data_IF_218703442588
#
_entry.id   IF_218703442588
#
_cell.length_a   1.000
_cell.length_b   1.000
_cell.length_c   1.000
_cell.angle_alpha   90.00
_cell.angle_beta   90.00
_cell.angle_gamma   90.00
#
_symmetry.space_group_name_H-M   'P 1'
#
loop_
_entity.id
_entity.type
_entity.pdbx_description
1 polymer ?
#
# COMPACT_ATOMS: atom_id res chain seq x y z
N UNK A 1 18.80 -30.08 14.36
CA UNK A 1 19.89 -28.95 14.14
C UNK A 1 19.14 -28.29 15.45
N UNK A 2 19.60 -27.84 16.34
CA UNK A 2 19.11 -26.73 17.13
C UNK A 2 18.98 -25.23 16.86
N UNK A 3 17.37 -24.96 17.16
CA UNK A 3 16.94 -23.50 16.13
C UNK A 3 17.71 -22.77 16.99
N UNK A 4 18.61 -21.64 16.14
CA UNK A 4 18.74 -20.73 16.57
C UNK A 4 17.40 -19.38 17.17
N UNK A 5 17.49 -18.94 17.73
CA UNK A 5 16.66 -17.91 18.46
C UNK A 5 17.53 -16.34 18.62
N UNK A 6 16.90 -15.17 17.81
CA UNK A 6 17.21 -14.12 18.14
C UNK A 6 16.46 -13.53 19.01
N UNK A 7 17.47 -12.46 20.02
CA UNK A 7 16.63 -11.83 20.60
C UNK A 7 16.97 -10.14 20.68
N UNK A 8 16.34 -9.53 20.13
CA UNK A 8 16.94 -8.46 19.71
C UNK A 8 15.51 -7.31 20.08
N UNK A 9 15.79 -6.24 21.02
CA UNK A 9 15.15 -5.33 21.34
C UNK A 9 15.07 -4.15 20.23
N UNK A 10 13.31 -3.83 19.93
CA UNK A 10 12.68 -3.39 19.18
C UNK A 10 12.82 -1.79 19.60
N UNK A 11 13.36 -1.13 19.08
CA UNK A 11 12.98 0.56 19.87
C UNK A 11 12.73 1.44 18.18
N UNK A 12 11.85 2.28 18.83
CA UNK A 12 11.54 3.36 17.39
C UNK A 12 10.91 2.71 16.32
N UNK A 13 9.45 3.77 15.95
CA UNK A 13 9.10 3.51 15.08
C UNK A 13 9.67 4.10 13.53
N UNK A 14 10.32 3.38 12.27
CA UNK A 14 11.08 4.30 11.65
C UNK A 14 10.20 4.23 10.21
N UNK A 15 9.69 3.53 9.49
CA UNK A 15 8.92 3.90 8.34
C UNK A 15 7.57 2.94 8.49
N UNK A 16 6.71 3.36 7.68
CA UNK A 16 5.23 2.43 7.41
C UNK A 16 5.45 2.63 5.86
N UNK A 17 4.83 1.94 5.49
CA UNK A 17 4.03 1.41 4.16
C UNK A 17 2.70 0.91 4.32
N UNK A 18 1.97 1.81 3.57
CA UNK A 18 0.78 1.08 3.45
C UNK A 18 0.48 0.67 1.62
N UNK A 19 -0.15 -0.28 1.63
CA UNK A 19 -0.21 -0.88 0.14
C UNK A 19 -2.04 -0.94 -0.02
N UNK A 20 -2.37 -1.14 -1.06
CA UNK A 20 -4.09 -0.61 -1.43
C UNK A 20 -4.02 -1.97 -1.53
N UNK A 21 -5.38 -2.82 -1.34
CA UNK A 21 -5.63 -3.94 -1.79
C UNK A 21 -7.30 -4.01 -2.30
N UNK A 22 -7.47 -5.04 -2.74
CA UNK A 22 -8.70 -5.04 -3.47
C UNK A 22 -9.75 -6.17 -2.15
N UNK A 23 -11.38 -6.29 -2.16
CA UNK A 23 -11.93 -6.49 -1.15
C UNK A 23 -11.67 -8.10 -0.91
N UNK A 24 -10.75 -8.34 -1.39
CA UNK A 24 -10.38 -10.20 -0.93
C UNK A 24 -8.92 -10.13 -0.31
N UNK A 25 -8.21 -8.90 -0.17
CA UNK A 25 -6.54 -8.11 0.53
C UNK A 25 -5.94 -9.11 -0.29
N UNK A 26 -5.74 -8.89 -1.58
CA UNK A 26 -4.80 -8.97 -2.75
C UNK A 26 -3.93 -8.12 -2.90
N UNK A 27 -2.80 -7.19 -3.25
CA UNK A 27 -2.39 -6.02 -3.41
C UNK A 27 -2.91 -5.76 -4.87
N UNK A 28 -3.21 -4.31 -4.65
CA UNK A 28 -3.47 -3.89 -5.98
C UNK A 28 -2.12 -3.30 -6.81
N UNK A 29 -2.10 -3.71 -7.96
CA UNK A 29 -0.83 -3.64 -8.88
C UNK A 29 -0.98 -2.13 -9.58
N UNK A 30 -0.04 -1.36 -9.85
CA UNK A 30 -0.23 -0.21 -10.72
C UNK A 30 -0.11 0.91 -10.05
N UNK A 31 -0.79 2.39 -10.67
CA UNK A 31 -0.24 3.45 -9.96
C UNK A 31 -1.19 3.95 -8.80
N UNK A 32 -0.76 5.04 -7.90
CA UNK A 32 -1.05 4.93 -6.65
C UNK A 32 -1.82 3.86 -5.91
N UNK A 33 -0.92 2.98 -5.61
CA UNK A 33 -1.19 1.07 -4.71
C UNK A 33 -0.24 1.70 -3.85
N UNK A 34 0.64 2.31 -3.13
CA UNK A 34 1.26 2.42 -2.01
C UNK A 34 1.74 3.61 -1.83
N UNK A 35 1.79 4.08 -0.49
CA UNK A 35 2.19 5.06 0.13
C UNK A 35 3.66 4.69 1.55
N UNK A 36 4.62 5.01 1.54
CA UNK A 36 5.50 5.19 2.58
C UNK A 36 6.19 6.50 2.78
N UNK A 37 5.75 6.85 4.26
CA UNK A 37 5.90 7.25 5.50
C UNK A 37 6.81 7.14 6.44
N UNK A 38 7.26 8.35 7.02
CA UNK A 38 7.87 8.61 8.27
C UNK A 38 7.36 9.61 9.21
N UNK A 39 6.15 9.96 8.57
CA UNK A 39 5.35 11.46 9.34
C UNK A 39 4.15 11.02 10.42
N UNK A 40 4.50 9.38 10.78
CA UNK A 40 3.60 8.98 12.27
C UNK A 40 4.06 9.00 13.35
N UNK A 41 3.51 9.73 14.49
CA UNK A 41 3.86 9.61 15.56
C UNK A 41 3.93 8.15 16.06
N UNK A 42 2.96 7.77 16.51
CA UNK A 42 2.30 6.28 17.18
C UNK A 42 1.49 5.04 15.95
N UNK A 43 1.63 4.02 16.08
CA UNK A 43 0.48 2.84 15.33
C UNK A 43 -0.01 1.96 16.96
N UNK A 44 -1.03 1.97 17.34
CA UNK A 44 -1.64 1.54 18.09
C UNK A 44 -2.36 0.37 17.63
N UNK A 45 -2.13 -0.86 18.85
CA UNK A 45 -3.16 -2.48 18.15
C UNK A 45 -3.55 -2.34 19.70
N UNK A 46 -5.24 -2.56 19.58
CA UNK A 46 -6.09 -3.05 20.27
C UNK A 46 -6.53 -4.49 20.22
N UNK A 47 -6.26 -5.77 20.85
CA UNK A 47 -6.99 -6.81 20.48
C UNK A 47 -8.24 -6.84 20.85
N UNK A 48 -8.96 -7.34 19.53
CA UNK A 48 -10.70 -7.32 19.63
C UNK A 48 -10.94 -9.01 19.60
N UNK A 49 -11.25 -9.19 20.98
CA UNK A 49 -12.06 -10.90 21.07
C UNK A 49 -13.46 -10.58 21.57
N UNK A 50 -13.72 -12.20 21.29
CA UNK A 50 -15.39 -12.71 21.44
C UNK A 50 -15.22 -13.36 22.82
N UNK A 51 -15.84 -13.12 23.20
CA UNK A 51 -16.81 -14.74 24.21
C UNK A 51 -17.60 -15.21 23.77
N UNK A 52 -17.43 -16.81 23.87
CA UNK A 52 -18.57 -17.51 24.12
C UNK A 52 -19.25 -17.69 25.18
N UNK A 53 -20.64 -17.81 25.13
CA UNK A 53 -21.46 -17.90 26.22
C UNK A 53 -21.28 -19.45 27.01
N UNK A 54 -21.24 -18.96 28.41
CA UNK A 54 -21.08 -20.21 29.43
C UNK A 54 -22.88 -21.35 29.40
N UNK A 55 -22.32 -22.34 29.27
CA UNK A 55 -23.46 -23.28 28.83
C UNK A 55 -23.76 -23.63 30.48
N UNK A 56 -24.25 -23.56 31.16
CA UNK A 56 -24.67 -24.10 32.87
C UNK A 56 -25.84 -24.70 32.65
N UNK A 57 -26.61 -26.47 32.56
CA UNK A 57 -27.89 -26.52 32.82
C UNK A 57 -27.77 -28.08 33.83
N UNK A 58 -28.71 -27.31 34.88
CA UNK A 58 -28.93 -27.85 36.11
C UNK A 58 -30.32 -28.78 35.65
N UNK A 59 -30.20 -29.88 36.74
CA UNK A 59 -31.52 -30.47 36.15
C UNK A 59 -32.54 -30.29 37.41
N UNK A 60 -34.00 -30.61 37.81
CA UNK A 60 -34.77 -30.93 38.85
C UNK A 60 -34.67 -30.65 39.88
N UNK A 61 -33.48 -31.53 40.12
CA UNK A 61 -32.80 -31.54 41.87
C UNK A 61 -31.87 -30.56 41.72
N UNK A 62 -31.62 -29.65 40.76
CA UNK A 62 -30.58 -28.40 41.31
C UNK A 62 -29.26 -28.69 40.57
N UNK A 63 -28.81 -30.05 40.69
CA UNK A 63 -27.31 -30.68 40.17
C UNK A 63 -27.15 -30.26 38.60
N UNK A 64 -25.88 -29.85 38.39
CA UNK A 64 -25.51 -29.31 37.17
C UNK A 64 -25.08 -30.83 36.53
N UNK A 65 -25.93 -30.66 35.32
CA UNK A 65 -25.83 -31.83 34.29
C UNK A 65 -25.19 -31.43 33.12
N UNK A 66 -24.27 -30.34 32.51
CA UNK A 66 -23.95 -29.69 31.85
C UNK A 66 -23.20 -28.81 31.74
N UNK A 67 -21.80 -28.36 31.85
CA UNK A 67 -21.04 -27.34 32.31
C UNK A 67 -20.48 -27.22 30.73
N UNK A 68 -20.32 -26.46 30.65
CA UNK A 68 -19.49 -25.63 28.89
C UNK A 68 -19.00 -23.99 29.69
N UNK A 69 -17.56 -24.39 30.11
CA UNK A 69 -17.00 -22.82 30.41
C UNK A 69 -17.16 -22.15 29.22
N UNK A 70 -17.56 -20.12 29.54
CA UNK A 70 -17.21 -19.57 28.52
C UNK A 70 -15.37 -19.74 28.06
N UNK A 71 -15.37 -19.18 26.40
CA UNK A 71 -14.09 -19.48 25.93
C UNK A 71 -13.82 -18.08 25.15
N UNK A 72 -12.32 -17.35 25.63
CA UNK A 72 -12.38 -15.96 24.97
C UNK A 72 -11.28 -16.33 23.77
N UNK A 73 -11.48 -15.89 22.64
CA UNK A 73 -10.68 -16.07 21.24
C UNK A 73 -10.43 -14.95 21.04
N UNK A 74 -9.41 -14.59 20.37
CA UNK A 74 -8.47 -13.68 19.51
C UNK A 74 -9.44 -13.51 18.25
N UNK A 75 -10.46 -12.46 17.79
CA UNK A 75 -10.95 -12.28 16.33
C UNK A 75 -9.56 -11.20 15.50
N UNK A 76 -8.92 -10.62 16.77
CA UNK A 76 -7.96 -9.85 14.94
C UNK A 76 -7.70 -8.36 16.03
N UNK A 77 -7.26 -7.26 15.97
CA UNK A 77 -6.25 -6.04 16.40
C UNK A 77 -7.56 -5.32 15.48
N UNK A 78 -7.36 -4.05 16.45
CA UNK A 78 -8.06 -2.63 15.94
C UNK A 78 -7.09 -2.00 15.78
N UNK A 79 -6.69 -0.86 14.73
CA UNK A 79 -5.68 0.22 14.22
C UNK A 79 -6.04 1.24 14.37
N UNK A 80 -5.15 2.24 15.15
CA UNK A 80 -5.19 3.46 15.19
C UNK A 80 -3.81 4.35 14.96
N UNK A 81 -3.98 5.34 14.14
CA UNK A 81 -2.34 5.83 13.39
C UNK A 81 -2.35 7.39 13.44
N UNK A 82 -1.59 7.61 14.60
CA UNK A 82 -1.31 9.01 14.60
C UNK A 82 -0.17 9.36 13.79
N UNK A 83 -0.51 10.56 13.11
CA UNK A 83 -0.26 11.33 12.21
C UNK A 83 0.50 12.88 12.20
N UNK A 84 1.93 13.16 12.69
CA UNK A 84 2.04 14.40 12.38
C UNK A 84 2.73 15.31 11.25
N UNK A 85 2.70 14.44 9.61
CA UNK A 85 2.92 15.14 8.49
C UNK A 85 2.09 14.15 7.52
N UNK A 86 1.06 15.01 7.36
CA UNK A 86 -0.07 14.71 6.25
C UNK A 86 0.28 14.10 5.24
N UNK A 87 0.30 13.19 4.28
CA UNK A 87 0.13 12.84 3.18
C UNK A 87 -1.43 12.70 2.56
N UNK A 88 -1.68 13.46 1.55
CA UNK A 88 -3.24 13.07 0.82
C UNK A 88 -3.74 11.72 0.57
N UNK A 89 -2.47 11.46 -0.37
CA UNK A 89 -2.02 10.24 -0.81
C UNK A 89 -2.60 8.72 0.17
N UNK A 90 -1.94 8.94 1.20
CA UNK A 90 -1.36 8.12 2.40
C UNK A 90 -3.46 8.04 3.46
N UNK A 91 -3.59 9.53 3.41
CA UNK A 91 -5.10 9.44 3.84
C UNK A 91 -6.08 9.13 2.89
N UNK A 92 -6.57 9.27 2.16
CA UNK A 92 -7.24 8.56 0.84
C UNK A 92 -6.68 6.86 0.87
N UNK A 93 -5.42 6.43 1.13
CA UNK A 93 -5.60 5.20 0.37
C UNK A 93 -6.17 4.39 1.72
N UNK A 94 -5.90 5.38 3.02
CA UNK A 94 -6.35 4.41 4.87
C UNK A 94 -7.87 4.55 4.56
N UNK A 95 -8.62 6.01 4.76
CA UNK A 95 -9.37 6.11 4.59
C UNK A 95 -10.52 6.15 3.75
N UNK A 96 -10.20 6.20 1.98
CA UNK A 96 -11.17 5.50 1.47
C UNK A 96 -12.05 7.04 0.99
N UNK A 97 -10.80 8.04 1.55
CA UNK A 97 -11.58 9.65 0.66
C UNK A 97 -10.71 10.15 -0.03
N UNK A 98 -11.64 11.22 -0.96
CA UNK A 98 -10.67 11.76 -2.23
C UNK A 98 -9.70 12.28 -2.08
N UNK A 99 -8.60 12.51 -2.92
CA UNK A 99 -7.71 13.29 -2.72
C UNK A 99 -8.20 15.07 -3.89
N UNK A 100 -7.72 15.82 -3.30
CA UNK A 100 -7.38 16.62 -4.12
C UNK A 100 -6.49 17.47 -4.98
N UNK A 101 -6.38 17.03 -6.08
CA UNK A 101 -5.38 17.69 -7.08
C UNK A 101 -5.39 19.06 -7.15
N UNK A 102 -4.21 19.77 -7.65
CA UNK A 102 -4.26 21.32 -8.19
C UNK A 102 -4.61 21.62 -9.98
N UNK A 103 -4.59 22.33 -10.22
CA UNK A 103 -5.06 22.53 -11.71
C UNK A 103 -4.76 22.05 -12.81
N UNK A 104 -3.39 21.28 -12.55
CA UNK A 104 -2.92 20.44 -13.32
C UNK A 104 -3.21 19.08 -13.31
N UNK A 105 -3.73 18.25 -12.31
CA UNK A 105 -4.14 17.35 -11.64
C UNK A 105 -2.94 16.28 -11.53
N UNK A 106 -1.47 16.92 -11.96
CA UNK A 106 -0.43 15.97 -11.18
C UNK A 106 -0.06 16.06 -9.68
N UNK A 107 -0.56 17.14 -9.15
CA UNK A 107 -0.24 17.36 -7.31
C UNK A 107 -1.41 17.13 -6.66
N UNK A 108 -1.23 16.58 -5.38
CA UNK A 108 -1.98 15.97 -4.64
C UNK A 108 -1.61 17.47 -3.73
N UNK A 109 -2.62 18.09 -3.44
CA UNK A 109 -2.39 19.55 -2.34
C UNK A 109 -3.66 19.06 -1.40
N UNK A 110 -4.07 18.21 -1.51
CA UNK A 110 -5.35 18.29 -0.27
C UNK A 110 -6.09 16.76 -0.26
N UNK A 111 -7.03 17.15 0.94
CA UNK A 111 -8.67 15.67 0.93
C UNK A 111 -9.38 16.04 1.57
N UNK A 112 -10.74 15.30 0.66
CA UNK A 112 -11.90 15.56 0.92
C UNK A 112 -12.60 15.46 2.15
N UNK A 113 -13.10 15.12 3.05
CA UNK A 113 -13.88 14.20 4.05
C UNK A 113 -14.92 14.45 3.54
N UNK A 114 -15.68 13.54 2.76
CA UNK A 114 -16.97 13.10 2.53
C UNK A 114 -18.01 12.17 3.55
N UNK A 115 -19.27 13.01 3.89
CA UNK A 115 -19.69 11.77 4.87
C UNK A 115 -20.64 10.69 4.56
N UNK A 116 -20.82 10.78 3.36
CA UNK A 116 -21.06 9.53 2.66
C UNK A 116 -19.98 8.39 2.59
N UNK A 117 -18.22 8.32 2.58
CA UNK A 117 -17.96 7.25 2.59
C UNK A 117 -18.00 6.57 3.42
N UNK A 118 -17.90 5.18 2.91
CA UNK A 118 -18.13 4.48 4.79
C UNK A 118 -17.21 4.31 5.15
N UNK A 119 -17.26 3.48 6.74
CA UNK A 119 -15.96 3.01 7.33
C UNK A 119 -15.36 2.24 6.46
N UNK A 120 -15.77 1.18 6.05
CA UNK A 120 -15.76 -0.05 4.98
C UNK A 120 -14.94 0.44 3.91
N UNK A 121 -14.85 1.57 3.39
CA UNK A 121 -14.35 1.71 1.93
C UNK A 121 -12.90 1.53 1.25
N UNK A 122 -11.69 1.64 2.27
CA UNK A 122 -10.74 1.44 2.32
C UNK A 122 -10.44 -0.38 2.51
N UNK A 123 -9.48 -0.74 1.56
CA UNK A 123 -8.77 -1.91 2.45
C UNK A 123 -7.66 -2.05 1.67
N UNK A 124 -6.44 -2.39 2.51
CA UNK A 124 -4.99 -1.68 2.60
C UNK A 124 -4.51 -2.91 3.42
N UNK A 125 -2.99 -2.87 3.52
CA UNK A 125 -2.13 -3.84 4.39
C UNK A 125 -1.21 -2.50 4.99
N UNK A 126 -0.61 -2.97 5.99
CA UNK A 126 0.02 -1.90 6.98
C UNK A 126 1.40 -2.67 7.32
N UNK A 127 2.16 -2.00 6.99
CA UNK A 127 4.19 -2.50 7.33
C UNK A 127 4.59 -1.37 7.78
N UNK A 128 5.29 -2.11 8.89
CA UNK A 128 5.94 -0.95 9.98
C UNK A 128 7.55 -1.97 10.28
N UNK A 129 8.48 -0.75 10.09
CA UNK A 129 9.52 -0.73 10.28
C UNK A 129 10.08 -0.25 11.95
N UNK A 130 10.56 -0.87 12.73
CA UNK A 130 11.28 -0.71 14.21
C UNK A 130 12.36 -1.09 13.98
N UNK A 131 13.45 0.24 14.95
CA UNK A 131 15.02 0.39 14.60
C UNK A 131 15.50 -0.69 15.71
N UNK A 132 16.66 -1.03 15.68
CA UNK A 132 17.15 -2.39 16.83
C UNK A 132 17.97 -0.41 17.53
N UNK A 133 18.77 -0.82 18.73
CA UNK A 133 19.80 0.36 19.30
C UNK A 133 20.37 0.26 18.91
N UNK A 134 21.33 1.24 18.88
CA UNK A 134 22.46 1.81 18.14
C UNK A 134 23.70 1.29 19.10
N UNK A 135 23.75 0.68 19.66
CA UNK A 135 24.74 0.15 20.24
C UNK A 135 24.54 -1.58 19.87
N UNK A 136 24.06 -2.28 19.19
CA UNK A 136 23.86 -3.61 19.12
C UNK A 136 23.74 -3.70 17.51
N UNK A 137 24.07 -2.62 16.64
CA UNK A 137 23.75 -2.63 15.31
C UNK A 137 25.11 -2.96 14.53
N UNK A 138 26.02 -2.90 15.55
CA UNK A 138 27.53 -3.22 14.92
C UNK A 138 28.32 -4.28 15.30
N UNK A 139 27.72 -5.39 15.66
CA UNK A 139 28.64 -6.43 16.50
C UNK A 139 29.11 -7.15 15.11
N UNK A 140 30.20 -7.62 15.11
CA UNK A 140 30.69 -8.61 14.36
C UNK A 140 29.98 -9.72 13.80
N UNK A 141 29.05 -10.16 14.59
CA UNK A 141 28.04 -11.07 13.55
C UNK A 141 26.74 -10.36 13.05
N UNK A 142 26.84 -8.81 12.61
CA UNK A 142 26.01 -8.54 12.38
C UNK A 142 25.74 -7.37 11.80
N UNK A 143 27.28 -7.15 10.62
CA UNK A 143 27.39 -6.42 9.73
C UNK A 143 26.58 -5.48 9.02
N UNK A 144 24.99 -6.17 8.81
CA UNK A 144 24.01 -5.76 8.48
C UNK A 144 22.84 -5.11 9.55
N UNK A 145 22.57 -4.20 9.33
CA UNK A 145 21.49 -3.82 10.30
C UNK A 145 20.32 -4.68 10.10
N UNK A 146 19.79 -5.21 11.43
CA UNK A 146 18.21 -6.03 11.68
C UNK A 146 17.04 -4.94 11.98
N UNK A 147 16.39 -5.11 11.34
CA UNK A 147 15.42 -4.53 11.57
C UNK A 147 13.98 -5.10 12.15
N UNK A 148 13.03 -4.75 13.33
CA UNK A 148 12.08 -4.65 13.62
C UNK A 148 10.78 -4.55 12.26
N UNK A 149 10.13 -5.88 11.87
CA UNK A 149 9.03 -5.79 10.85
C UNK A 149 7.80 -6.41 11.95
N UNK A 150 6.66 -5.54 11.34
CA UNK A 150 5.67 -5.67 11.86
C UNK A 150 4.51 -6.10 10.61
N UNK A 151 3.76 -6.76 10.21
CA UNK A 151 2.64 -6.45 9.00
C UNK A 151 1.33 -7.21 9.39
N UNK A 152 0.65 -6.58 8.88
CA UNK A 152 -1.11 -6.65 9.01
C UNK A 152 -1.35 -6.42 7.81
N UNK A 153 -1.51 -7.79 7.25
CA UNK A 153 -1.79 -8.06 5.33
C UNK A 153 -2.88 -8.00 4.84
N UNK A 154 -4.01 -7.26 5.88
CA UNK A 154 -5.30 -6.74 5.44
C UNK A 154 -6.20 -6.31 6.69
N UNK A 155 -6.23 -4.88 6.43
CA UNK A 155 -6.96 -4.10 7.62
C UNK A 155 -8.22 -3.57 6.49
N UNK A 156 -9.12 -3.49 6.65
CA UNK A 156 -10.14 -2.87 6.10
C UNK A 156 -11.10 -1.55 7.47
N UNK A 157 -11.39 -0.50 6.60
CA UNK A 157 -11.93 0.51 7.08
C UNK A 157 -10.99 1.74 7.39
N UNK A 158 -11.54 2.47 8.18
CA UNK A 158 -10.21 3.78 8.40
C UNK A 158 -11.39 5.12 8.53
N UNK A 159 -11.11 5.60 9.72
CA UNK A 159 -11.98 7.08 9.75
C UNK A 159 -10.91 8.27 10.25
N UNK A 160 -10.74 9.38 9.77
CA UNK A 160 -10.21 10.54 10.39
C UNK A 160 -10.82 10.39 11.75
N UNK A 161 -10.29 10.64 12.56
CA UNK A 161 -10.70 10.80 13.91
C UNK A 161 -10.88 12.36 14.59
N UNK A 162 -10.90 12.79 15.64
CA UNK A 162 -11.01 14.35 16.04
C UNK A 162 -9.05 14.76 15.98
N UNK A 163 -8.93 16.10 15.54
CA UNK A 163 -7.95 16.76 15.46
C UNK A 163 -8.29 17.88 15.89
N UNK A 164 -7.14 18.58 16.75
CA UNK A 164 -7.46 19.95 16.84
C UNK A 164 -6.02 21.23 16.54
N UNK A 165 -6.83 22.13 16.04
CA UNK A 165 -5.90 23.03 14.99
C UNK A 165 -5.27 24.40 16.27
N UNK A 166 -4.30 24.24 16.90
CA UNK A 166 -3.75 25.53 18.08
C UNK A 166 -2.35 25.60 18.00
N UNK A 167 -2.06 26.44 18.43
CA UNK A 167 -0.28 27.18 18.17
C UNK A 167 0.75 25.67 18.94
N UNK A 168 0.52 24.96 18.71
CA UNK A 168 1.47 23.51 18.23
C UNK A 168 1.32 22.66 17.21
N UNK A 169 1.97 21.74 16.71
CA UNK A 169 2.68 20.94 15.54
C UNK A 169 0.80 20.21 15.49
N UNK A 170 -0.20 20.26 14.30
CA UNK A 170 -1.38 19.50 14.18
C UNK A 170 -1.22 18.47 13.90
N UNK A 171 -1.48 17.01 14.46
CA UNK A 171 -1.49 15.38 14.87
C UNK A 171 -2.58 15.30 14.14
N UNK A 172 -2.89 14.38 13.18
CA UNK A 172 -3.95 13.72 12.93
C UNK A 172 -4.26 12.15 13.30
N UNK A 173 -5.37 12.06 13.64
CA UNK A 173 -5.53 10.50 13.95
C UNK A 173 -6.45 9.88 12.84
N UNK A 174 -5.65 8.81 12.77
CA UNK A 174 -7.05 7.41 11.75
C UNK A 174 -7.27 6.68 12.99
N UNK A 175 -8.43 5.86 12.95
CA UNK A 175 -9.14 5.43 13.71
C UNK A 175 -10.44 4.07 13.38
N UNK A 176 -10.20 3.35 13.73
CA UNK A 176 -11.54 1.77 13.47
C UNK A 176 -10.75 1.27 12.22
N UNK A 177 -9.67 1.40 11.68
CA UNK A 177 -9.32 -0.13 10.90
C UNK A 177 -9.33 -0.84 11.84
N UNK A 178 -9.40 -2.08 11.31
CA UNK A 178 -9.71 -3.80 12.04
C UNK A 178 -9.26 -4.85 10.79
N UNK A 179 -8.04 -5.50 11.42
CA UNK A 179 -8.02 -6.23 10.42
C UNK A 179 -9.25 -7.58 9.99
N UNK A 180 -9.17 -7.87 8.98
CA UNK A 180 -9.94 -8.66 8.39
C UNK A 180 -9.49 -10.39 8.03
N UNK A 181 -9.99 -11.19 8.37
CA UNK A 181 -10.03 -12.78 7.92
C UNK A 181 -10.00 -12.89 5.94
N UNK A 182 -8.98 -13.79 5.60
CA UNK A 182 -9.63 -13.93 3.83
C UNK A 182 -8.21 -13.88 3.31
N UNK A 183 -7.28 -12.63 3.67
CA UNK A 183 -6.38 -12.13 3.86
C UNK A 183 -5.35 -12.79 2.30
N UNK A 184 -5.21 -12.47 1.29
CA UNK A 184 -4.32 -12.81 0.27
C UNK A 184 -3.28 -12.30 -0.34
N UNK A 185 -2.74 -11.74 0.90
CA UNK A 185 -1.32 -11.31 0.70
C UNK A 185 -0.51 -12.14 0.35
N UNK A 186 -0.28 -13.46 1.12
CA UNK A 186 0.78 -14.25 1.02
C UNK A 186 1.82 -14.10 1.57
N UNK A 187 2.89 -13.61 0.57
CA UNK A 187 4.40 -13.64 0.25
C UNK A 187 4.47 -12.26 0.67
N UNK A 188 3.66 -11.87 0.21
CA UNK A 188 3.55 -10.07 -0.53
C UNK A 188 4.66 -10.20 -1.46
N UNK A 189 4.06 -8.73 -2.29
CA UNK A 189 4.74 -7.94 -3.55
C UNK A 189 6.18 -7.29 -2.94
N UNK A 190 6.39 -7.22 -1.77
CA UNK A 190 7.85 -6.77 -2.08
C UNK A 190 8.89 -7.46 -1.38
N UNK A 191 10.19 -7.39 -1.84
CA UNK A 191 11.45 -7.99 -0.52
C UNK A 191 11.42 -7.14 0.48
N UNK A 192 11.85 -8.04 1.82
CA UNK A 192 11.65 -7.30 2.83
C UNK A 192 12.56 -8.14 3.82
N UNK A 193 13.20 -9.04 2.99
CA UNK A 193 14.27 -9.93 3.96
C UNK A 193 15.64 -10.38 2.94
N UNK A 194 16.54 -10.87 3.21
CA UNK A 194 17.77 -11.48 2.32
C UNK A 194 17.68 -13.13 2.48
N UNK A 195 17.92 -13.36 0.79
CA UNK A 195 18.30 -15.02 0.95
C UNK A 195 19.56 -15.32 0.19
N UNK A 196 20.28 -16.04 0.58
CA UNK A 196 21.98 -15.94 0.60
C UNK A 196 22.35 -14.69 0.02
N UNK A 197 22.02 -13.81 0.44
CA UNK A 197 22.70 -12.46 0.55
C UNK A 197 21.51 -11.76 -0.76
N UNK A 198 20.74 -12.06 -1.31
CA UNK A 198 19.55 -11.69 -2.18
C UNK A 198 18.66 -10.75 -1.53
N UNK A 199 18.22 -9.76 -1.88
CA UNK A 199 17.05 -9.39 -2.00
C UNK A 199 15.73 -10.54 -2.06
N UNK A 200 14.85 -10.50 -0.77
CA UNK A 200 13.70 -11.67 -1.27
C UNK A 200 12.47 -11.60 -0.57
N UNK A 201 11.41 -11.82 -0.98
CA UNK A 201 9.90 -11.63 -0.35
C UNK A 201 9.91 -12.34 0.86
N UNK A 202 9.57 -12.70 1.89
CA UNK A 202 8.54 -13.16 2.89
C UNK A 202 9.25 -15.26 2.54
N UNK A 203 9.93 -15.28 3.84
CA UNK A 203 10.16 -16.84 3.34
C UNK A 203 8.96 -17.79 3.81
N UNK A 204 8.18 -16.67 4.68
CA UNK A 204 7.05 -18.08 4.44
C UNK A 204 5.93 -17.43 4.32
N UNK A 205 4.90 -17.20 3.33
CA UNK A 205 3.69 -16.57 3.41
C UNK A 205 2.67 -16.64 4.94
N UNK A 206 2.06 -15.46 5.04
CA UNK A 206 0.91 -14.94 5.92
C UNK A 206 -0.25 -15.99 5.72
N UNK A 207 -1.10 -17.11 6.38
CA UNK A 207 -2.44 -17.75 6.07
C UNK A 207 -3.56 -16.25 6.00
N UNK A 208 -4.45 -17.20 5.70
CA UNK A 208 -5.92 -16.40 5.30
C UNK A 208 -6.55 -16.03 7.07
N UNK A 209 -5.98 -16.22 8.10
CA UNK A 209 -6.28 -15.94 9.24
C UNK A 209 -4.96 -15.36 10.39
N UNK A 210 -4.24 -14.91 9.50
CA UNK A 210 -2.77 -14.54 10.34
C UNK A 210 -2.97 -13.19 10.26
N UNK A 211 -3.99 -12.05 11.40
CA UNK A 211 -4.05 -10.61 11.79
C UNK A 211 -2.53 -10.20 11.89
N UNK A 212 -1.94 -10.34 12.13
CA UNK A 212 -0.67 -9.73 12.64
C UNK A 212 0.59 -10.63 12.01
N UNK A 213 1.69 -10.71 11.41
CA UNK A 213 3.00 -11.15 12.00
C UNK A 213 4.41 -9.98 12.32
N UNK A 214 5.04 -10.42 12.85
CA UNK A 214 6.54 -9.78 13.84
C UNK A 214 7.03 -10.83 13.12
N UNK A 215 8.46 -10.10 12.37
CA UNK A 215 9.99 -10.83 12.35
C UNK A 215 10.89 -9.88 12.32
N UNK A 216 11.91 -10.22 12.59
CA UNK A 216 13.23 -9.47 12.00
C UNK A 216 13.72 -9.28 10.82
N UNK A 217 13.78 -8.52 10.25
CA UNK A 217 14.47 -8.20 8.83
C UNK A 217 15.45 -7.76 8.72
N UNK A 218 16.36 -8.10 7.62
CA UNK A 218 18.14 -7.79 7.01
C UNK A 218 17.84 -6.53 6.09
N UNK A 219 16.86 -6.35 5.71
CA UNK A 219 16.79 -5.40 4.49
C UNK A 219 16.41 -3.95 5.13
N UNK A 220 17.14 -2.81 5.04
CA UNK A 220 16.47 -1.74 5.25
C UNK A 220 15.17 -1.13 4.73
N UNK A 221 14.41 -0.42 6.04
CA UNK A 221 13.30 0.02 5.40
C UNK A 221 13.09 0.84 3.74
N UNK A 222 11.99 0.80 3.04
CA UNK A 222 11.93 1.69 2.08
C UNK A 222 12.08 3.15 2.47
N UNK A 223 12.59 3.78 1.34
CA UNK A 223 12.91 5.15 1.26
C UNK A 223 11.77 5.88 1.37
N UNK A 224 11.45 7.23 2.32
CA UNK A 224 10.59 8.06 2.14
C UNK A 224 10.15 9.09 0.86
N UNK A 225 8.71 8.65 0.38
CA UNK A 225 8.49 9.58 -0.85
C UNK A 225 6.98 10.32 -0.57
N UNK A 226 7.28 11.83 -0.76
CA UNK A 226 5.25 12.04 -0.91
C UNK A 226 4.67 11.52 -1.53
N UNK A 227 3.73 11.34 -1.27
CA UNK A 227 2.33 10.95 -2.44
C UNK A 227 2.87 9.73 -2.59
N UNK A 228 1.46 9.06 -3.55
CA UNK A 228 1.26 7.37 -3.86
C UNK A 228 2.49 7.40 -4.96
N UNK A 229 2.45 6.08 -4.99
CA UNK A 229 3.82 5.24 -6.18
C UNK A 229 3.18 3.88 -6.30
N UNK A 230 2.96 3.70 -7.41
CA UNK A 230 2.84 2.41 -8.28
C UNK A 230 3.70 1.36 -7.52
N UNK A 231 3.11 -0.08 -7.29
CA UNK A 231 3.14 -1.06 -7.22
C UNK A 231 3.49 -1.90 -8.32
N UNK A 232 4.36 -2.36 -9.04
CA UNK A 232 4.76 -3.41 -10.08
C UNK A 232 4.43 -4.40 -10.08
N UNK A 233 3.65 -4.64 -10.95
CA UNK A 233 3.02 -6.34 -11.21
C UNK A 233 4.44 -7.02 -11.88
N UNK A 234 4.70 -7.85 -10.89
CA UNK A 234 5.70 -8.87 -11.41
C UNK A 234 5.40 -9.82 -12.58
N UNK A 235 4.42 -10.08 -13.19
CA UNK A 235 3.65 -11.09 -14.09
C UNK A 235 3.38 -9.63 -15.37
N UNK A 236 3.85 -8.41 -15.45
CA UNK A 236 3.76 -7.47 -16.72
C UNK A 236 5.08 -7.15 -17.20
N UNK A 237 5.32 -6.88 -18.20
CA UNK A 237 6.70 -6.20 -18.46
C UNK A 237 6.96 -4.83 -18.47
N UNK A 238 7.86 -3.96 -17.76
CA UNK A 238 7.92 -2.45 -17.84
C UNK A 238 8.01 -1.97 -19.22
N UNK A 239 7.55 -0.98 -19.81
CA UNK A 239 7.78 -0.63 -21.00
C UNK A 239 9.49 0.11 -20.88
N UNK A 240 9.71 -0.25 -22.35
CA UNK A 240 10.96 0.42 -22.50
C UNK A 240 10.92 1.77 -23.36
N UNK A 241 9.96 1.45 -24.20
CA UNK A 241 9.64 2.90 -25.26
C UNK A 241 8.23 3.14 -25.59
N UNK A 242 8.15 4.50 -26.07
CA UNK A 242 6.68 4.99 -26.50
C UNK A 242 7.55 5.05 -28.27
N UNK A 243 7.01 4.73 -29.26
CA UNK A 243 7.19 5.51 -30.26
C UNK A 243 5.73 6.45 -31.26
N UNK A 244 6.37 7.50 -31.58
CA UNK A 244 5.01 7.85 -32.26
C UNK A 244 5.36 8.37 -34.00
N UNK A 245 4.83 7.72 -34.60
CA UNK A 245 4.59 8.10 -35.71
C UNK A 245 3.49 8.92 -36.49
N UNK A 246 3.72 9.66 -38.14
CA UNK A 246 2.74 9.72 -38.42
C UNK A 246 1.24 9.11 -38.71
N UNK A 247 0.34 9.69 -38.76
CA UNK A 247 -1.11 8.76 -38.49
C UNK A 247 -1.63 9.12 -40.24
N UNK A 248 -2.87 9.43 -40.27
CA UNK A 248 -3.41 9.42 -40.99
C UNK A 248 -3.63 10.26 -41.85
N UNK A 249 -3.41 12.15 -41.00
CA UNK A 249 -2.95 12.73 -41.58
C UNK A 249 -2.16 13.78 -40.76
N UNK A 250 -1.35 14.76 -40.91
CA UNK A 250 -0.38 15.59 -40.52
C UNK A 250 -0.43 15.73 -39.02
N UNK A 251 -1.87 15.78 -38.58
CA UNK A 251 -2.10 16.38 -37.23
C UNK A 251 -1.90 14.90 -36.45
N UNK A 252 -1.98 13.68 -37.41
CA UNK A 252 -2.48 12.41 -36.42
C UNK A 252 -1.32 11.65 -36.30
N UNK A 253 -1.14 11.42 -34.62
CA UNK A 253 -0.23 10.52 -34.16
C UNK A 253 -0.82 9.11 -34.12
N UNK A 254 0.15 8.18 -34.88
CA UNK A 254 0.43 6.66 -34.40
C UNK A 254 0.86 6.10 -33.37
N UNK A 255 0.75 5.67 -32.15
CA UNK A 255 1.25 5.03 -31.02
C UNK A 255 1.44 3.61 -30.36
N UNK A 256 3.05 3.45 -30.30
CA UNK A 256 3.27 1.91 -29.94
C UNK A 256 4.35 1.96 -28.77
N UNK A 257 3.83 1.02 -28.19
CA UNK A 257 4.89 0.80 -26.86
C UNK A 257 5.77 -0.56 -27.30
N UNK A 258 7.01 -0.63 -26.55
CA UNK A 258 7.81 -1.23 -26.75
C UNK A 258 8.06 -1.93 -25.29
N UNK A 259 8.33 -2.79 -24.59
CA UNK A 259 7.57 -4.25 -25.70
C UNK A 259 5.92 -4.35 -25.72
N UNK A 260 5.37 -4.83 -26.82
CA UNK A 260 4.22 -4.81 -26.68
C UNK A 260 3.15 -5.35 -25.57
N UNK A 261 2.52 -4.20 -25.27
CA UNK A 261 1.74 -4.42 -24.03
C UNK A 261 0.88 -5.80 -23.52
N UNK A 262 0.79 -5.85 -22.72
CA UNK A 262 0.00 -7.40 -22.16
C UNK A 262 -1.39 -7.16 -21.24
N UNK A 263 -1.08 -5.42 -20.69
CA UNK A 263 -2.60 -5.33 -20.12
C UNK A 263 -2.59 -3.92 -20.60
N UNK A 264 -3.55 -3.01 -19.83
CA UNK A 264 -3.65 -1.96 -20.24
C UNK A 264 -2.82 -0.17 -20.09
N UNK A 265 -2.29 0.20 -20.71
CA UNK A 265 -1.68 1.45 -21.19
C UNK A 265 -2.48 2.48 -20.89
N UNK A 266 -1.83 3.29 -19.80
CA UNK A 266 -2.49 4.78 -19.22
C UNK A 266 -1.12 5.16 -20.89
N UNK A 267 -1.89 6.33 -21.66
CA UNK A 267 -1.23 7.57 -22.20
C UNK A 267 -1.81 9.15 -21.53
N UNK A 268 -0.78 9.53 -21.40
CA UNK A 268 -0.94 11.05 -21.82
C UNK A 268 -0.03 11.68 -22.97
N UNK A 269 -0.81 12.10 -23.79
CA UNK A 269 -0.53 12.83 -25.02
C UNK A 269 -0.03 14.34 -25.38
N UNK A 270 0.48 14.84 -23.92
CA UNK A 270 0.92 15.91 -23.23
C UNK A 270 -0.02 17.50 -23.78
N UNK A 271 -1.24 17.34 -24.25
CA UNK A 271 -1.38 18.34 -24.93
C UNK A 271 -3.21 18.62 -23.91
N UNK A 272 -2.87 17.78 -22.86
CA UNK A 272 -3.68 18.07 -21.53
C UNK A 272 -5.13 17.09 -21.67
N UNK A 273 -4.85 16.02 -23.02
CA UNK A 273 -5.61 15.42 -22.85
C UNK A 273 -4.94 13.04 -22.35
N UNK A 274 -5.77 12.74 -21.81
CA UNK A 274 -5.16 11.26 -21.86
C UNK A 274 -5.91 10.05 -22.14
N UNK A 275 -5.88 8.78 -22.49
CA UNK A 275 -6.70 7.94 -22.57
C UNK A 275 -5.94 6.20 -21.68
N UNK A 276 -6.66 5.53 -21.35
CA UNK A 276 -6.45 3.82 -21.28
C UNK A 276 -6.77 3.12 -22.51
N UNK A 277 -5.91 2.70 -23.02
CA UNK A 277 -6.23 1.77 -24.14
C UNK A 277 -5.77 0.45 -23.39
N UNK A 278 -6.92 -0.58 -24.08
CA UNK A 278 -6.29 -2.02 -23.77
C UNK A 278 -5.64 -2.46 -24.90
N UNK A 279 -4.69 -4.02 -24.01
CA UNK A 279 -3.65 -4.42 -25.11
C UNK A 279 -4.34 -5.18 -26.48
N UNK A 280 -3.72 -4.35 -27.55
CA UNK A 280 -2.07 -4.64 -27.40
C UNK A 280 -1.43 -3.13 -27.33
N UNK A 281 -2.01 -2.12 -26.63
CA UNK A 281 -1.62 -0.78 -26.29
C UNK A 281 -1.41 0.36 -27.85
N UNK A 282 -1.45 -0.31 -28.60
CA UNK A 282 -1.63 0.43 -29.78
C UNK A 282 -2.39 1.94 -30.16
N UNK A 283 -2.30 2.77 -30.55
CA UNK A 283 -3.70 3.94 -30.28
C UNK A 283 -3.26 5.24 -31.24
N UNK A 284 -4.47 5.94 -31.72
CA UNK A 284 -4.14 7.21 -32.64
C UNK A 284 -4.58 8.25 -31.34
N UNK A 285 -3.92 9.55 -31.62
CA UNK A 285 -4.66 10.53 -31.10
C UNK A 285 -4.34 11.79 -32.06
N UNK A 286 -4.91 12.44 -32.24
CA UNK A 286 -5.10 13.84 -32.75
C UNK A 286 -5.01 15.17 -32.10
N UNK A 287 -4.10 15.53 -32.88
CA UNK A 287 -3.36 17.76 -31.93
C UNK A 287 -4.38 17.98 -32.60
N UNK A 288 -5.07 19.20 -31.59
CA UNK A 288 -6.44 20.07 -31.99
C UNK A 288 -5.41 21.20 -32.59
N UNK A 289 -3.51 21.52 -32.29
CA UNK A 289 -3.06 22.61 -32.86
C UNK A 289 -1.79 22.14 -33.22
N UNK A 290 -1.31 22.59 -33.83
CA UNK A 290 0.44 22.70 -34.09
C UNK A 290 1.23 22.61 -33.17
N UNK A 291 2.39 21.98 -32.81
CA UNK A 291 3.32 21.90 -31.50
C UNK A 291 4.21 20.80 -31.45
N UNK A 292 4.59 20.53 -30.53
CA UNK A 292 5.76 19.91 -29.62
C UNK A 292 5.18 19.49 -28.73
N UNK A 293 4.65 18.51 -28.32
CA UNK A 293 4.20 17.92 -27.33
C UNK A 293 5.08 16.54 -26.71
N UNK A 294 4.75 16.57 -25.43
CA UNK A 294 5.69 15.33 -24.73
C UNK A 294 4.73 14.26 -24.49
N UNK A 295 4.60 13.36 -25.60
CA UNK A 295 3.62 12.10 -25.00
C UNK A 295 4.00 10.68 -24.19
N UNK A 296 3.53 10.60 -23.18
CA UNK A 296 3.99 9.68 -22.17
C UNK A 296 3.12 8.34 -22.26
N UNK A 297 3.49 7.49 -22.18
CA UNK A 297 2.91 6.22 -21.65
C UNK A 297 3.45 5.00 -20.80
N UNK A 298 2.61 4.74 -19.88
CA UNK A 298 2.73 4.10 -18.78
C UNK A 298 1.78 2.60 -18.56
N UNK A 299 3.15 1.76 -18.70
CA UNK A 299 2.50 0.14 -17.68
C UNK A 299 3.36 0.05 -16.45
N UNK A 300 1.94 -0.63 -16.39
CA UNK A 300 3.11 -1.31 -14.35
C UNK A 300 3.78 -0.11 -13.57
N UNK A 301 3.23 1.25 -13.72
CA UNK A 301 3.45 2.13 -12.60
C UNK A 301 5.14 2.89 -13.25
N UNK A 302 5.52 2.04 -14.89
CA UNK A 302 6.82 3.03 -15.41
C UNK A 302 6.71 3.28 -16.52
N UNK A 303 6.87 4.66 -16.48
CA UNK A 303 6.51 5.64 -17.65
C UNK A 303 7.66 5.81 -18.34
N UNK A 304 7.39 5.88 -19.91
CA UNK A 304 8.40 5.86 -20.62
C UNK A 304 7.75 7.02 -22.01
N UNK A 305 8.49 7.93 -22.70
CA UNK A 305 8.05 9.04 -23.04
C UNK A 305 8.78 9.64 -24.26
N UNK A 306 8.16 9.87 -25.55
CA UNK A 306 9.03 10.89 -26.37
C UNK A 306 8.36 11.61 -27.01
N UNK A 307 8.93 12.36 -27.99
CA UNK A 307 8.44 13.61 -28.52
C UNK A 307 7.67 13.85 -29.37
N UNK A 308 6.78 14.60 -30.37
CA UNK A 308 6.15 14.47 -30.82
C UNK A 308 5.90 15.80 -31.49
N UNK A 309 6.40 16.24 -32.58
CA UNK A 309 5.98 17.37 -33.47
C UNK A 309 5.11 17.61 -34.43
N UNK A 310 4.30 18.22 -34.44
CA UNK A 310 2.40 18.15 -34.95
C UNK A 310 2.44 19.53 -36.04
N UNK A 311 2.40 19.89 -37.23
CA UNK A 311 1.91 18.88 -38.28
C UNK A 311 3.58 18.17 -38.51
N UNK A 312 3.25 16.97 -38.59
CA UNK A 312 3.71 15.50 -39.03
C UNK A 312 4.77 16.18 -40.36
N UNK A 313 5.88 16.17 -40.56
CA UNK A 313 6.52 16.50 -42.09
C UNK A 313 5.89 15.32 -43.44
#
# INVERSE_FOLDING_TARGET
MARKTLCLPLVKGRRIRVTRLDGCGRPIYGDDSQVVSKGFVSVSFTANTTETDEINQTNASGEVCIYEPSETSLVGYGVEINFCKVDPDLLALVTGQAVVYDETGDTAIGFDVDTKVGQEASNFALELWLGSPTGDACNSENSQGQFGYILLGYLRGGILGDFTVENAAVTFTVTGANTREGNAWGVGPYNVTTVAGVPSKMPTPITTTTALRTMLVDLAPPAEECGARPLLDPALPALTAVAAVKGANAQTANLTVTPVATGPIHYDFGDGTWDYVAAPGATTHVYASPGTYTVRASQNGKWVSATVTVPFP
#
